data_IF_562127908559
#
_entry.id   IF_562127908559
#
_cell.length_a   1.000
_cell.length_b   1.000
_cell.length_c   1.000
_cell.angle_alpha   90.00
_cell.angle_beta   90.00
_cell.angle_gamma   90.00
#
_symmetry.space_group_name_H-M   'P 1'
#
loop_
_entity.id
_entity.type
_entity.pdbx_description
1 polymer ?
#
# COMPACT_ATOMS: atom_id res chain seq x y z
N UNK A 1 -18.89 -59.91 -26.87
CA UNK A 1 -19.73 -58.18 -26.58
C UNK A 1 -20.89 -58.74 -25.74
N UNK A 2 -21.58 -59.31 -26.03
CA UNK A 2 -23.24 -59.30 -24.88
C UNK A 2 -22.85 -59.49 -23.62
N UNK A 3 -21.91 -60.55 -23.19
CA UNK A 3 -21.82 -60.53 -21.55
C UNK A 3 -21.19 -59.20 -20.97
N UNK A 4 -20.37 -58.53 -21.66
CA UNK A 4 -20.08 -57.03 -21.38
C UNK A 4 -21.30 -55.74 -21.45
N UNK A 5 -22.30 -56.04 -22.23
CA UNK A 5 -23.17 -55.38 -22.22
C UNK A 5 -24.29 -55.71 -21.03
N UNK A 6 -24.14 -56.82 -20.79
CA UNK A 6 -25.09 -57.45 -19.67
C UNK A 6 -24.64 -57.03 -18.55
N UNK A 7 -23.34 -57.10 -18.27
CA UNK A 7 -22.54 -56.49 -17.00
C UNK A 7 -22.58 -55.04 -16.63
N UNK A 8 -22.61 -54.44 -17.86
CA UNK A 8 -22.91 -52.61 -17.70
C UNK A 8 -23.74 -52.09 -17.20
N UNK A 9 -25.04 -52.59 -18.30
CA UNK A 9 -26.54 -52.73 -18.08
C UNK A 9 -26.59 -52.56 -16.46
N UNK A 10 -26.45 -54.17 -16.14
CA UNK A 10 -26.47 -53.87 -14.58
C UNK A 10 -26.29 -53.15 -13.23
N UNK A 11 -25.16 -52.83 -13.47
CA UNK A 11 -24.38 -51.78 -12.94
C UNK A 11 -24.70 -50.54 -12.89
N UNK A 12 -25.55 -49.92 -14.06
CA UNK A 12 -25.82 -48.71 -14.41
C UNK A 12 -27.22 -48.65 -14.05
N UNK A 13 -28.19 -49.59 -13.64
CA UNK A 13 -29.39 -49.71 -13.18
C UNK A 13 -29.33 -49.50 -11.51
N UNK A 14 -28.21 -49.82 -10.86
CA UNK A 14 -27.94 -49.41 -9.66
C UNK A 14 -28.08 -48.00 -8.86
N UNK A 15 -27.59 -47.20 -9.99
CA UNK A 15 -26.85 -46.34 -9.65
C UNK A 15 -28.23 -45.42 -9.82
N UNK A 16 -29.49 -45.19 -10.30
CA UNK A 16 -30.50 -44.71 -10.77
C UNK A 16 -31.17 -43.83 -8.99
N UNK A 17 -30.57 -42.37 -9.34
CA UNK A 17 -30.83 -41.30 -8.45
C UNK A 17 -32.37 -40.90 -7.83
N UNK A 18 -33.36 -41.03 -9.80
CA UNK A 18 -34.41 -40.82 -9.68
C UNK A 18 -35.66 -42.15 -9.07
N UNK A 19 -35.60 -42.59 -7.95
CA UNK A 19 -36.43 -43.71 -7.40
C UNK A 19 -37.67 -43.38 -7.31
N UNK A 20 -38.13 -42.29 -7.80
CA UNK A 20 -39.84 -42.43 -8.42
C UNK A 20 -39.70 -43.14 -9.93
N UNK A 21 -40.39 -44.90 -9.58
CA UNK A 21 -40.61 -45.48 -10.61
C UNK A 21 -41.87 -44.61 -11.35
N UNK A 22 -41.65 -43.84 -12.82
CA UNK A 22 -42.45 -43.66 -13.59
C UNK A 22 -43.18 -44.58 -14.40
N UNK A 23 -43.97 -45.49 -13.50
CA UNK A 23 -44.92 -46.65 -14.03
C UNK A 23 -44.95 -46.70 -15.70
N UNK A 24 -44.56 -47.19 -16.65
CA UNK A 24 -44.97 -47.10 -17.99
C UNK A 24 -45.22 -48.71 -18.09
N UNK A 25 -46.78 -49.06 -18.02
CA UNK A 25 -47.39 -50.31 -18.09
C UNK A 25 -47.48 -50.75 -19.64
N UNK A 26 -45.78 -51.39 -19.98
CA UNK A 26 -46.16 -51.67 -21.35
C UNK A 26 -46.42 -53.85 -21.44
N UNK A 27 -47.66 -53.76 -21.93
CA UNK A 27 -48.11 -55.69 -22.15
C UNK A 27 -48.50 -56.27 -20.32
N UNK A 28 -48.77 -55.32 -19.61
CA UNK A 28 -48.86 -56.19 -18.35
C UNK A 28 -48.32 -56.51 -17.81
N UNK A 29 -46.46 -56.23 -17.60
CA UNK A 29 -45.52 -56.76 -17.16
C UNK A 29 -44.81 -54.97 -16.43
N UNK A 30 -44.89 -55.04 -15.10
CA UNK A 30 -44.17 -53.66 -14.43
C UNK A 30 -42.44 -53.84 -14.66
N UNK A 31 -42.44 -53.48 -15.60
CA UNK A 31 -40.72 -53.63 -16.15
C UNK A 31 -39.94 -51.79 -15.73
N UNK A 32 -39.44 -52.10 -14.39
CA UNK A 32 -39.02 -51.26 -13.77
C UNK A 32 -37.41 -51.19 -14.47
N UNK A 33 -36.94 -49.50 -14.24
CA UNK A 33 -35.46 -48.63 -14.59
C UNK A 33 -35.45 -48.61 -16.15
N UNK A 34 -35.65 -47.20 -16.60
CA UNK A 34 -35.27 -46.70 -17.93
C UNK A 34 -33.56 -46.81 -18.05
N UNK A 35 -33.26 -47.36 -18.78
CA UNK A 35 -31.82 -47.38 -19.53
C UNK A 35 -31.91 -45.83 -19.15
N UNK A 36 -32.61 -45.58 -19.95
CA UNK A 36 -32.22 -43.87 -19.95
C UNK A 36 -32.06 -42.96 -18.73
N UNK A 37 -33.17 -43.10 -17.61
CA UNK A 37 -32.88 -42.62 -16.50
C UNK A 37 -31.28 -43.21 -15.93
N UNK A 38 -30.64 -44.42 -16.37
CA UNK A 38 -29.90 -44.22 -15.75
C UNK A 38 -28.47 -43.76 -16.48
N UNK A 39 -28.50 -43.30 -17.86
CA UNK A 39 -27.49 -42.82 -18.51
C UNK A 39 -27.63 -41.49 -18.13
N UNK A 40 -29.02 -40.71 -17.98
CA UNK A 40 -29.35 -39.20 -17.63
C UNK A 40 -28.29 -39.05 -16.06
N UNK A 41 -28.46 -40.07 -15.11
CA UNK A 41 -27.54 -40.21 -13.71
C UNK A 41 -26.44 -40.26 -13.99
N UNK A 42 -25.48 -41.06 -14.64
CA UNK A 42 -24.16 -41.29 -14.93
C UNK A 42 -23.88 -40.07 -15.96
N UNK A 43 -24.50 -39.19 -16.49
CA UNK A 43 -23.98 -37.91 -17.06
C UNK A 43 -24.21 -36.56 -15.94
N UNK A 44 -24.92 -36.77 -15.07
CA UNK A 44 -24.73 -35.84 -14.11
C UNK A 44 -24.46 -36.00 -12.77
N UNK A 45 -23.85 -37.01 -12.69
CA UNK A 45 -22.91 -37.63 -11.48
C UNK A 45 -21.59 -36.96 -12.12
N UNK A 46 -20.83 -37.63 -13.46
CA UNK A 46 -19.89 -36.51 -14.20
C UNK A 46 -19.60 -35.25 -14.27
N UNK A 47 -21.08 -34.44 -14.22
CA UNK A 47 -20.85 -33.41 -14.13
C UNK A 47 -20.74 -32.76 -13.25
N UNK A 48 -21.07 -33.30 -11.90
CA UNK A 48 -20.89 -32.74 -10.48
C UNK A 48 -19.90 -33.27 -10.14
N UNK A 49 -19.07 -34.16 -10.67
CA UNK A 49 -17.92 -34.39 -10.31
C UNK A 49 -17.27 -33.25 -10.59
N UNK A 50 -16.92 -33.06 -12.25
CA UNK A 50 -16.52 -32.38 -12.93
C UNK A 50 -15.82 -30.91 -12.68
N UNK A 51 -17.40 -30.35 -11.82
CA UNK A 51 -17.40 -28.76 -11.51
C UNK A 51 -16.59 -28.84 -10.09
N UNK A 52 -17.17 -30.29 -9.51
CA UNK A 52 -16.85 -29.89 -7.59
C UNK A 52 -15.11 -29.99 -8.13
N UNK A 53 -14.62 -30.84 -8.99
CA UNK A 53 -12.67 -30.96 -9.65
C UNK A 53 -12.53 -29.44 -9.74
N UNK A 54 -13.30 -29.20 -10.84
CA UNK A 54 -12.80 -27.18 -11.25
C UNK A 54 -12.93 -26.48 -9.91
N UNK A 55 -13.77 -26.22 -8.87
CA UNK A 55 -14.36 -25.77 -7.93
C UNK A 55 -12.94 -26.11 -6.77
N UNK A 56 -12.26 -27.56 -7.00
CA UNK A 56 -11.54 -27.74 -5.97
C UNK A 56 -10.13 -27.19 -6.74
N UNK A 57 -9.69 -27.17 -7.59
CA UNK A 57 -8.64 -26.42 -8.45
C UNK A 57 -8.67 -25.11 -7.81
N UNK A 58 -9.96 -24.29 -8.28
CA UNK A 58 -10.03 -23.05 -8.02
C UNK A 58 -9.63 -22.28 -6.56
N UNK A 59 -10.04 -23.27 -5.40
CA UNK A 59 -9.81 -22.93 -4.41
C UNK A 59 -7.81 -23.56 -4.18
N UNK A 60 -7.37 -24.51 -4.62
CA UNK A 60 -5.90 -25.06 -4.23
C UNK A 60 -5.58 -23.84 -4.72
N UNK A 61 -5.90 -23.22 -6.18
CA UNK A 61 -4.94 -22.38 -7.13
C UNK A 61 -4.72 -20.87 -6.48
N UNK A 62 -6.08 -20.36 -5.27
CA UNK A 62 -6.49 -19.39 -5.59
C UNK A 62 -6.81 -18.29 -6.57
N UNK A 63 -7.50 -19.06 -7.71
CA UNK A 63 -7.83 -18.32 -8.88
C UNK A 63 -9.17 -17.78 -8.65
N UNK A 64 -10.02 -17.49 -7.90
CA UNK A 64 -10.98 -17.53 -7.88
C UNK A 64 -11.13 -16.44 -6.13
N UNK A 65 -9.90 -15.79 -5.80
CA UNK A 65 -9.70 -14.75 -4.75
C UNK A 65 -10.22 -13.58 -5.10
N UNK A 66 -11.33 -12.95 -4.08
CA UNK A 66 -11.90 -11.96 -4.23
C UNK A 66 -10.86 -10.44 -3.65
N UNK A 67 -10.80 -9.54 -4.66
CA UNK A 67 -10.03 -8.64 -4.46
C UNK A 67 -10.81 -7.50 -4.36
N UNK A 68 -10.62 -6.34 -3.37
CA UNK A 68 -11.46 -5.14 -3.37
C UNK A 68 -10.50 -4.04 -2.68
N UNK A 69 -10.33 -3.05 -3.32
CA UNK A 69 -9.68 -1.73 -2.52
C UNK A 69 -11.07 -0.76 -2.86
N UNK A 70 -10.84 -0.15 -1.36
CA UNK A 70 -12.18 0.64 -1.43
C UNK A 70 -11.57 1.94 -0.17
N UNK A 71 -11.89 3.22 -1.44
CA UNK A 71 -11.17 4.31 -0.85
C UNK A 71 -12.31 5.18 -0.18
N UNK A 72 -11.98 6.16 0.71
CA UNK A 72 -12.97 6.66 1.01
C UNK A 72 -12.34 7.89 1.74
N UNK A 73 -12.78 9.09 1.61
CA UNK A 73 -12.26 10.38 1.80
C UNK A 73 -13.16 11.09 2.82
N UNK A 74 -12.36 11.10 3.73
CA UNK A 74 -12.48 11.49 5.24
C UNK A 74 -12.79 13.14 5.34
N UNK A 75 -14.24 13.73 5.88
CA UNK A 75 -14.26 14.83 6.22
C UNK A 75 -13.00 15.54 7.17
N UNK A 76 -12.25 16.47 6.94
CA UNK A 76 -11.89 17.55 7.16
C UNK A 76 -11.76 17.91 8.84
N UNK A 77 -13.14 18.13 8.48
CA UNK A 77 -13.30 18.60 10.52
C UNK A 77 -13.22 17.58 11.23
N UNK A 78 -13.71 15.96 11.16
CA UNK A 78 -14.13 14.77 11.65
C UNK A 78 -12.51 14.23 12.26
N UNK A 79 -11.79 14.88 11.18
CA UNK A 79 -10.22 13.93 11.42
C UNK A 79 -9.41 14.46 12.45
N UNK A 80 -9.40 13.88 14.12
CA UNK A 80 -8.85 13.86 14.95
C UNK A 80 -7.34 12.70 15.37
N UNK A 81 -7.28 11.83 14.63
CA UNK A 81 -6.40 10.64 14.59
C UNK A 81 -4.95 10.91 14.29
N UNK A 82 -4.18 11.09 15.03
CA UNK A 82 -2.54 10.83 14.78
C UNK A 82 -2.16 9.86 14.56
N UNK A 83 -1.04 9.52 13.26
CA UNK A 83 -0.69 8.03 12.92
C UNK A 83 1.05 8.59 13.38
N UNK A 84 1.78 8.19 14.47
CA UNK A 84 2.56 7.74 14.78
C UNK A 84 3.49 6.84 13.88
N UNK A 85 4.57 6.97 13.29
CA UNK A 85 5.54 6.64 12.18
C UNK A 85 6.99 6.64 12.08
N UNK A 86 7.48 5.26 12.02
CA UNK A 86 8.64 5.11 12.27
C UNK A 86 9.13 4.89 10.73
N UNK A 87 10.58 5.54 10.48
CA UNK A 87 11.44 4.82 9.28
C UNK A 87 11.26 3.69 8.83
N UNK A 88 10.36 2.72 9.29
CA UNK A 88 10.13 0.99 9.08
C UNK A 88 8.42 1.37 8.31
N UNK A 89 7.82 2.50 8.49
CA UNK A 89 7.12 2.91 7.82
C UNK A 89 6.47 3.60 6.81
N UNK A 90 7.62 4.99 6.91
CA UNK A 90 7.56 5.96 6.06
C UNK A 90 9.44 6.49 6.08
N UNK A 91 10.25 6.24 4.99
CA UNK A 91 11.49 6.50 5.14
C UNK A 91 11.96 7.79 4.14
N UNK A 92 12.70 8.89 4.33
CA UNK A 92 12.77 10.05 3.61
C UNK A 92 13.89 9.98 3.69
N UNK A 93 15.25 10.57 2.35
CA UNK A 93 16.08 11.34 2.45
C UNK A 93 15.91 12.63 1.37
N UNK A 94 17.53 13.17 1.25
CA UNK A 94 17.42 14.28 0.59
C UNK A 94 18.63 13.98 -0.11
N UNK A 95 18.87 14.26 -1.32
CA UNK A 95 20.13 13.79 -2.13
C UNK A 95 20.20 15.09 -2.61
N UNK A 96 21.06 16.05 -2.58
CA UNK A 96 22.04 17.62 -3.67
C UNK A 96 22.50 17.05 -4.29
N UNK A 97 22.72 17.27 -5.86
CA UNK A 97 23.78 16.66 -6.82
C UNK A 97 23.33 17.93 -7.82
N UNK A 98 24.81 18.27 -8.48
CA UNK A 98 24.65 18.57 -9.68
C UNK A 98 23.68 18.88 -10.59
N UNK A 99 22.90 19.86 -11.62
CA UNK A 99 22.20 19.38 -12.37
C UNK A 99 22.25 18.33 -13.96
N UNK A 100 23.90 18.97 -14.21
CA UNK A 100 24.22 18.72 -15.39
C UNK A 100 24.84 16.82 -15.30
N UNK A 101 25.19 16.81 -14.21
CA UNK A 101 26.47 15.64 -13.96
C UNK A 101 25.83 14.33 -12.79
N UNK A 102 24.52 14.95 -12.20
CA UNK A 102 24.04 13.72 -11.01
C UNK A 102 25.35 14.02 -9.80
N UNK A 103 26.45 14.82 -10.03
CA UNK A 103 27.64 14.98 -9.05
C UNK A 103 26.84 15.00 -7.53
N UNK A 104 26.94 14.58 -6.44
CA UNK A 104 26.79 14.57 -4.93
C UNK A 104 27.27 15.93 -5.13
N UNK A 105 26.95 16.63 -4.43
CA UNK A 105 27.27 17.67 -3.00
C UNK A 105 26.67 17.51 -1.90
N UNK A 106 27.72 17.53 -0.72
CA UNK A 106 27.89 17.37 0.54
C UNK A 106 28.71 18.66 1.10
N UNK A 107 28.22 19.52 1.18
CA UNK A 107 29.01 20.95 1.78
C UNK A 107 28.73 21.49 2.73
N UNK A 108 28.37 21.70 4.16
CA UNK A 108 27.38 22.26 5.26
C UNK A 108 27.93 23.82 4.87
N UNK A 109 29.01 24.41 4.56
CA UNK A 109 29.18 25.84 4.34
C UNK A 109 28.02 26.28 3.63
N UNK A 110 27.53 25.75 2.53
CA UNK A 110 26.63 26.24 1.64
C UNK A 110 25.05 26.41 2.48
N UNK A 111 24.70 24.65 2.59
CA UNK A 111 23.37 24.36 2.72
C UNK A 111 23.63 23.32 4.30
N UNK A 112 22.44 23.69 4.82
CA UNK A 112 21.71 22.74 6.00
C UNK A 112 20.19 21.91 5.66
N UNK A 113 20.84 20.72 5.31
CA UNK A 113 19.17 19.91 5.88
C UNK A 113 18.37 19.18 7.10
N UNK A 114 17.39 19.59 7.08
CA UNK A 114 16.54 19.76 8.62
C UNK A 114 15.41 19.60 8.43
N UNK A 115 15.20 18.42 9.55
CA UNK A 115 13.43 18.15 9.24
C UNK A 115 12.92 18.53 10.88
N UNK A 116 12.28 18.93 10.53
CA UNK A 116 10.85 19.54 11.90
C UNK A 116 9.68 18.64 11.87
N UNK A 117 9.35 18.49 13.26
CA UNK A 117 7.76 18.26 13.46
C UNK A 117 7.43 19.57 13.69
N UNK A 118 6.19 20.17 13.01
CA UNK A 118 5.14 21.08 13.63
C UNK A 118 4.18 20.56 13.92
N UNK A 119 3.68 21.29 15.09
CA UNK A 119 2.30 20.72 15.57
C UNK A 119 2.04 22.63 16.35
N UNK A 120 1.15 22.35 15.40
CA UNK A 120 -0.13 23.26 15.48
C UNK A 120 -1.33 23.32 16.63
N UNK A 121 -1.43 24.09 17.50
CA UNK A 121 -2.82 23.76 18.69
C UNK A 121 -3.46 24.64 19.06
N UNK A 122 -4.84 25.13 18.47
CA UNK A 122 -5.35 26.47 18.65
C UNK A 122 -6.50 26.22 20.00
N UNK A 123 -6.56 27.24 20.50
CA UNK A 123 -6.98 27.30 22.29
C UNK A 123 -8.45 27.97 22.02
N UNK A 124 -9.82 26.94 21.72
CA UNK A 124 -11.05 28.07 21.38
C UNK A 124 -11.38 29.23 22.50
N UNK A 125 -10.98 29.49 23.77
CA UNK A 125 -11.28 29.93 24.86
C UNK A 125 -10.51 31.47 24.84
N UNK A 126 -9.43 30.82 24.45
CA UNK A 126 -8.60 32.38 24.14
C UNK A 126 -8.12 32.65 22.52
N UNK A 127 -8.64 32.43 21.73
CA UNK A 127 -8.36 32.05 20.26
C UNK A 127 -7.34 32.25 20.26
N UNK A 128 -6.08 31.95 20.82
CA UNK A 128 -5.21 31.90 20.48
C UNK A 128 -4.26 30.35 19.75
N UNK A 129 -3.29 30.57 19.19
CA UNK A 129 -3.01 30.03 18.01
C UNK A 129 -1.41 29.57 18.40
N UNK A 130 -1.26 28.51 19.52
CA UNK A 130 0.17 27.89 19.35
C UNK A 130 0.63 26.89 18.47
N UNK A 131 1.93 27.33 18.37
CA UNK A 131 3.02 26.48 17.72
C UNK A 131 4.00 26.31 18.22
N UNK A 132 4.05 24.78 18.06
CA UNK A 132 5.51 23.71 18.65
C UNK A 132 6.46 23.67 17.40
N UNK A 133 7.63 23.92 17.33
CA UNK A 133 8.23 23.58 16.48
C UNK A 133 9.80 22.52 17.28
N UNK A 134 9.97 21.00 16.60
CA UNK A 134 10.77 20.03 17.08
C UNK A 134 11.41 20.08 15.99
N UNK A 135 12.42 20.74 15.46
CA UNK A 135 13.51 20.77 14.23
C UNK A 135 14.86 20.12 14.55
N UNK A 136 15.54 19.47 13.88
CA UNK A 136 16.96 18.74 14.27
C UNK A 136 17.63 18.85 12.55
N UNK A 137 18.70 19.16 12.98
CA UNK A 137 19.97 18.54 11.50
C UNK A 137 19.81 17.37 11.09
N UNK A 138 19.73 16.97 10.10
CA UNK A 138 19.64 15.29 9.04
C UNK A 138 21.12 15.20 8.82
N UNK A 139 21.33 14.20 9.10
CA UNK A 139 22.77 14.02 9.28
C UNK A 139 23.07 13.06 8.33
N UNK A 140 24.22 12.59 7.38
CA UNK A 140 24.57 11.42 6.48
C UNK A 140 24.24 10.24 6.70
N UNK A 141 23.04 9.97 5.96
CA UNK A 141 22.93 8.49 6.14
C UNK A 141 23.90 7.53 6.43
N UNK A 142 23.18 6.27 7.62
CA UNK A 142 24.27 5.04 7.59
C UNK A 142 23.93 4.03 6.50
N UNK A 143 25.00 3.17 6.74
CA UNK A 143 24.69 1.86 5.64
C UNK A 143 22.76 0.93 5.85
N UNK A 144 23.00 1.13 7.44
CA UNK A 144 21.77 0.28 8.02
C UNK A 144 20.06 1.58 7.04
N UNK A 145 20.11 2.45 6.84
CA UNK A 145 18.89 3.19 6.56
C UNK A 145 17.69 2.68 5.68
N UNK A 146 16.74 2.72 6.21
CA UNK A 146 15.67 1.65 5.94
C UNK A 146 15.31 2.23 4.89
N UNK A 147 15.64 2.81 3.74
CA UNK A 147 15.04 3.01 2.34
C UNK A 147 15.25 2.25 1.11
N UNK A 148 16.23 1.37 1.41
CA UNK A 148 15.79 0.34 0.13
C UNK A 148 16.22 -0.73 0.91
N UNK A 149 14.98 -2.13 0.27
CA UNK A 149 15.27 -3.50 0.67
C UNK A 149 16.21 -3.90 0.49
N UNK A 150 17.07 -5.18 0.63
CA UNK A 150 18.12 -5.69 1.03
C UNK A 150 18.46 -5.89 -0.67
N UNK A 151 17.42 -6.27 -1.35
CA UNK A 151 17.80 -6.48 -3.32
C UNK A 151 18.66 -5.36 -3.61
N UNK A 152 19.05 -4.18 -3.08
CA UNK A 152 19.81 -3.07 -3.82
C UNK A 152 20.71 -2.91 -3.30
N UNK A 153 21.78 -3.68 -2.61
CA UNK A 153 23.06 -3.16 -1.97
C UNK A 153 23.69 -1.79 -2.57
N UNK A 154 24.11 -2.57 -3.76
CA UNK A 154 24.84 -1.46 -4.81
C UNK A 154 24.35 -0.07 -4.32
N UNK A 155 23.13 0.02 -4.47
CA UNK A 155 22.66 1.34 -5.11
C UNK A 155 22.25 1.73 -3.29
N UNK A 156 21.99 0.90 -2.29
CA UNK A 156 21.89 1.42 -0.69
C UNK A 156 23.04 2.08 -0.56
N UNK A 157 24.43 1.10 -0.57
CA UNK A 157 25.86 1.66 -0.20
C UNK A 157 26.33 3.11 -0.72
N UNK A 158 25.77 3.57 -1.94
CA UNK A 158 26.04 4.44 -2.92
C UNK A 158 25.32 6.04 -2.12
N UNK A 159 23.77 5.74 -2.19
CA UNK A 159 23.04 6.69 -1.23
C UNK A 159 23.46 7.11 -0.04
N UNK A 160 23.95 5.55 1.10
CA UNK A 160 24.11 6.19 2.14
C UNK A 160 24.81 7.03 2.38
N UNK A 161 26.02 7.11 1.83
CA UNK A 161 27.20 7.68 1.91
C UNK A 161 27.24 9.06 1.16
N UNK A 162 25.88 10.01 0.62
CA UNK A 162 25.89 11.23 0.03
C UNK A 162 24.28 11.41 0.22
N UNK A 163 23.56 10.89 0.80
CA UNK A 163 22.03 11.20 1.01
C UNK A 163 22.24 12.03 2.50
N UNK A 164 21.25 12.69 2.77
CA UNK A 164 20.87 13.42 4.24
C UNK A 164 19.71 12.38 4.61
N UNK A 165 19.55 12.03 6.03
CA UNK A 165 18.75 11.13 6.39
C UNK A 165 18.21 11.68 7.60
N UNK A 166 16.82 11.60 8.41
CA UNK A 166 16.67 11.94 9.84
C UNK A 166 17.49 11.04 10.62
N UNK A 167 17.87 12.00 11.68
CA UNK A 167 18.14 10.97 12.84
C UNK A 167 16.92 10.58 14.04
N UNK A 168 16.27 11.92 14.24
CA UNK A 168 14.64 11.02 14.73
C UNK A 168 13.93 9.90 14.14
N UNK A 169 13.57 9.23 14.59
CA UNK A 169 12.90 7.82 14.36
C UNK A 169 11.65 8.17 14.43
N UNK A 170 10.70 9.08 15.19
CA UNK A 170 9.82 8.53 15.67
C UNK A 170 8.73 10.52 15.38
N UNK A 171 8.00 9.75 14.10
CA UNK A 171 7.06 11.33 13.86
C UNK A 171 5.89 11.20 14.15
N UNK A 172 4.99 12.11 13.90
CA UNK A 172 3.26 11.76 14.39
C UNK A 172 2.98 13.31 13.11
N UNK A 173 2.05 12.91 12.00
CA UNK A 173 1.24 13.64 11.24
C UNK A 173 -0.30 13.57 11.74
N UNK A 174 -1.25 14.31 11.26
CA UNK A 174 -2.66 14.04 11.68
C UNK A 174 -3.22 15.24 12.28
N UNK A 175 -4.55 15.04 12.53
CA UNK A 175 -5.17 16.22 12.87
C UNK A 175 -5.64 17.16 12.04
N UNK A 176 -6.11 18.15 12.10
CA UNK A 176 -6.90 19.09 11.51
C UNK A 176 -6.63 20.58 12.26
N UNK A 177 -6.67 21.82 11.43
CA UNK A 177 -6.51 22.96 11.89
C UNK A 177 -7.89 23.90 12.66
N UNK A 178 -8.80 22.56 12.35
CA UNK A 178 -10.24 22.77 12.54
C UNK A 178 -10.88 21.90 14.21
N UNK A 179 -9.84 21.11 14.40
CA UNK A 179 -10.33 20.20 15.47
C UNK A 179 -8.84 19.68 16.55
N UNK A 180 -8.62 21.39 16.98
CA UNK A 180 -7.53 21.43 17.90
C UNK A 180 -5.93 21.57 17.84
N UNK A 181 -5.53 20.29 17.12
CA UNK A 181 -4.10 20.09 16.43
C UNK A 181 -4.21 19.91 15.32
N UNK A 182 -2.68 20.36 14.63
CA UNK A 182 -2.47 20.09 13.09
C UNK A 182 -1.21 19.48 13.54
N UNK A 183 -0.44 18.48 13.34
CA UNK A 183 0.71 17.91 13.39
C UNK A 183 1.34 17.68 11.47
N UNK A 184 2.51 17.99 11.51
CA UNK A 184 3.25 17.74 9.72
C UNK A 184 4.82 18.08 10.35
N UNK A 185 5.44 16.87 9.26
CA UNK A 185 6.76 16.95 9.05
C UNK A 185 6.93 18.05 8.30
N UNK A 186 7.87 18.58 8.46
CA UNK A 186 8.76 19.55 7.23
C UNK A 186 10.03 19.34 6.66
N UNK A 187 10.47 19.22 6.09
CA UNK A 187 11.85 18.86 4.88
C UNK A 187 12.27 20.49 4.80
N UNK A 188 12.97 21.14 5.46
CA UNK A 188 14.19 22.07 4.73
C UNK A 188 15.26 21.94 4.07
N UNK A 189 15.54 22.47 2.90
CA UNK A 189 16.68 22.54 2.28
C UNK A 189 17.41 24.41 2.68
N UNK A 190 17.94 24.48 3.44
CA UNK A 190 18.07 25.99 3.92
C UNK A 190 19.67 26.45 3.56
N UNK A 191 19.95 27.67 3.51
CA UNK A 191 21.66 28.78 3.43
C UNK A 191 22.29 28.24 4.88
N UNK A 192 23.55 28.16 4.53
CA UNK A 192 24.24 28.33 5.93
C UNK A 192 24.06 29.87 6.68
N UNK A 193 23.63 29.62 7.75
CA UNK A 193 23.61 30.89 8.37
C UNK A 193 24.79 30.37 9.09
N UNK A 194 25.93 31.87 9.72
CA UNK A 194 26.79 31.57 10.82
C UNK A 194 26.22 31.17 12.39
N UNK A 195 25.95 29.88 12.70
CA UNK A 195 25.95 29.68 14.10
C UNK A 195 27.25 28.36 14.60
N UNK A 196 27.85 28.52 15.28
CA UNK A 196 28.60 28.75 15.92
C UNK A 196 29.97 27.33 15.91
N UNK A 197 29.31 26.44 14.79
CA UNK A 197 30.21 25.61 14.37
C UNK A 197 30.45 25.48 12.81
N UNK A 198 29.98 26.32 12.39
CA UNK A 198 30.51 25.64 10.55
C UNK A 198 30.34 27.24 10.05
N UNK A 199 31.33 27.54 9.99
CA UNK A 199 31.65 29.06 8.81
C UNK A 199 31.19 28.95 7.84
N UNK A 200 30.14 30.09 7.24
CA UNK A 200 29.30 29.71 5.99
C UNK A 200 29.93 30.63 4.79
N UNK A 201 29.81 29.77 3.86
CA UNK A 201 30.56 30.95 2.71
C UNK A 201 29.58 32.50 2.49
N UNK A 202 30.10 33.03 1.66
CA UNK A 202 29.26 34.53 1.14
C UNK A 202 27.43 34.04 0.85
N UNK A 203 27.06 35.36 0.42
CA UNK A 203 25.14 34.98 0.31
C UNK A 203 25.48 34.91 -1.04
N UNK A 204 26.45 35.27 -1.77
CA UNK A 204 26.83 35.94 -3.12
C UNK A 204 27.23 34.20 -3.80
N UNK A 205 28.31 33.88 -2.68
CA UNK A 205 28.67 32.16 -3.12
C UNK A 205 27.72 31.13 -3.49
N UNK A 206 27.06 31.18 -2.23
CA UNK A 206 25.75 30.13 -1.82
C UNK A 206 24.47 30.05 -3.11
N UNK A 207 24.39 31.08 -3.22
CA UNK A 207 22.85 31.86 -4.14
C UNK A 207 23.75 31.33 -5.52
N UNK A 208 25.14 31.79 -5.75
CA UNK A 208 26.04 31.18 -7.27
C UNK A 208 26.00 29.71 -7.34
N UNK A 209 26.11 29.49 -6.41
CA UNK A 209 26.32 27.86 -6.26
C UNK A 209 24.86 27.09 -6.31
N UNK A 210 24.12 27.11 -5.98
CA UNK A 210 22.56 26.80 -5.95
C UNK A 210 21.85 27.00 -7.25
N UNK A 211 22.11 27.87 -7.96
CA UNK A 211 21.83 27.71 -9.38
C UNK A 211 22.04 26.42 -10.47
N UNK A 212 23.13 26.11 -9.64
CA UNK A 212 23.72 24.77 -10.54
C UNK A 212 23.63 23.19 -9.41
N UNK A 213 22.03 23.38 -8.78
CA UNK A 213 22.02 22.43 -7.67
C UNK A 213 20.82 22.01 -8.24
N UNK A 214 20.50 20.82 -7.76
CA UNK A 214 18.71 20.01 -7.52
C UNK A 214 18.78 19.31 -6.66
N UNK A 215 17.96 19.05 -5.73
CA UNK A 215 17.16 18.62 -4.59
C UNK A 215 16.49 17.21 -4.90
N UNK A 216 16.76 16.26 -4.63
CA UNK A 216 16.02 15.68 -5.11
C UNK A 216 15.29 14.70 -3.57
N UNK A 217 14.39 14.53 -2.88
CA UNK A 217 13.61 14.23 -1.81
C UNK A 217 13.18 12.44 -2.45
N UNK A 218 13.93 11.37 -1.97
CA UNK A 218 13.54 10.09 -2.09
C UNK A 218 12.60 9.46 -0.83
N UNK A 219 11.60 9.14 -1.20
CA UNK A 219 10.57 8.55 -0.05
C UNK A 219 10.39 7.43 -0.36
N UNK A 220 10.71 5.97 0.93
CA UNK A 220 9.82 4.86 1.07
C UNK A 220 8.94 5.20 1.49
N UNK A 221 7.59 4.54 0.65
CA UNK A 221 6.27 4.11 1.55
C UNK A 221 6.07 2.49 0.63
N UNK A 222 4.88 2.37 1.42
CA UNK A 222 4.15 0.59 1.36
C UNK A 222 3.43 0.45 0.56
N UNK A 223 2.96 -0.34 -0.72
CA UNK A 223 1.81 -0.55 -1.42
C UNK A 223 1.47 -2.35 -0.97
N UNK A 224 0.30 -2.36 -1.23
CA UNK A 224 -0.43 -4.01 -0.80
C UNK A 224 -0.35 -4.76 -2.68
N UNK A 225 0.31 -5.79 -2.59
CA UNK A 225 0.03 -6.86 -3.70
C UNK A 225 -0.63 -7.60 -3.44
N UNK A 226 -1.59 -7.72 -4.24
CA UNK A 226 -2.97 -8.66 -4.49
C UNK A 226 -2.13 -10.39 -4.63
N UNK A 227 -1.29 -10.36 -5.33
CA UNK A 227 -0.99 -11.66 -5.94
C UNK A 227 0.24 -12.34 -4.79
N UNK A 228 0.91 -11.58 -3.83
CA UNK A 228 1.44 -11.88 -3.58
C UNK A 228 1.01 -12.05 -1.90
N UNK A 229 0.69 -13.59 -1.26
CA UNK A 229 0.33 -14.05 -0.13
C UNK A 229 1.28 -14.51 0.72
N UNK A 230 2.33 -14.43 0.57
CA UNK A 230 3.37 -14.72 2.02
C UNK A 230 3.73 -13.07 2.28
N UNK A 231 4.27 -11.86 1.54
CA UNK A 231 4.87 -11.04 1.85
C UNK A 231 3.66 -9.81 0.95
N UNK A 232 2.56 -10.04 1.09
CA UNK A 232 1.46 -9.05 0.27
C UNK A 232 1.79 -7.41 0.63
N UNK A 233 2.73 -6.85 1.67
CA UNK A 233 2.81 -5.25 1.64
C UNK A 233 4.18 -5.53 1.43
N UNK A 234 4.48 -4.73 0.53
CA UNK A 234 5.59 -4.25 -0.53
C UNK A 234 5.96 -2.95 -0.23
N UNK A 235 7.20 -2.64 0.29
CA UNK A 235 8.31 -1.33 0.19
C UNK A 235 8.25 -1.09 -1.17
N UNK A 236 8.06 0.60 -1.47
CA UNK A 236 8.43 1.02 -2.82
C UNK A 236 9.24 2.16 -2.42
N UNK A 237 9.97 2.62 -3.41
CA UNK A 237 11.00 3.65 -3.38
C UNK A 237 10.50 4.96 -4.34
N UNK A 238 10.40 5.95 -4.27
CA UNK A 238 10.24 7.28 -5.14
C UNK A 238 10.83 8.11 -4.68
N UNK A 239 11.74 8.70 -5.89
CA UNK A 239 12.53 9.65 -6.13
C UNK A 239 11.85 11.00 -7.39
N UNK A 240 10.40 10.95 -7.29
CA UNK A 240 10.17 11.60 -8.48
C UNK A 240 10.03 13.29 -7.87
N UNK A 241 10.29 13.60 -6.61
CA UNK A 241 10.63 15.10 -5.95
C UNK A 241 11.85 15.47 -6.26
N UNK A 242 12.40 15.87 -7.30
CA UNK A 242 12.79 16.88 -7.68
C UNK A 242 12.90 18.13 -8.40
N UNK A 243 13.58 19.23 -7.28
CA UNK A 243 13.37 20.26 -7.37
C UNK A 243 14.91 21.13 -7.76
N UNK A 244 15.00 21.83 -8.93
CA UNK A 244 16.14 22.67 -9.14
C UNK A 244 16.07 24.39 -8.09
N UNK A 245 17.12 24.47 -7.45
CA UNK A 245 17.44 25.40 -6.39
C UNK A 245 17.36 26.76 -7.79
N UNK A 246 16.51 27.87 -6.99
CA UNK A 246 16.61 29.13 -7.85
C UNK A 246 17.16 30.00 -6.57
N UNK A 247 18.04 30.53 -6.95
CA UNK A 247 18.25 32.14 -6.26
C UNK A 247 17.58 33.03 -5.99
N UNK A 248 16.94 33.20 -4.59
CA UNK A 248 15.98 33.70 -4.26
C UNK A 248 14.62 33.68 -4.19
N UNK A 249 14.23 32.38 -4.71
CA UNK A 249 12.92 31.86 -4.95
C UNK A 249 12.84 30.59 -3.63
N UNK A 250 11.54 30.51 -2.87
CA UNK A 250 11.54 29.43 -2.35
C UNK A 250 10.63 28.58 -2.50
N UNK A 251 10.63 26.66 -2.78
CA UNK A 251 9.47 26.36 -3.22
C UNK A 251 8.91 26.08 -2.63
N UNK A 252 7.96 25.55 -2.26
CA UNK A 252 7.14 24.69 -1.39
C UNK A 252 6.33 23.51 -2.21
N UNK A 253 6.29 22.69 -1.89
CA UNK A 253 5.78 21.36 -2.14
C UNK A 253 4.72 20.90 -0.89
N UNK A 254 3.58 19.54 -0.96
CA UNK A 254 3.17 19.42 0.09
C UNK A 254 2.86 17.85 -0.55
N UNK A 255 3.40 16.83 0.47
CA UNK A 255 3.61 15.32 0.17
C UNK A 255 2.47 14.73 1.18
N UNK A 256 1.21 14.30 0.45
CA UNK A 256 -0.19 13.76 1.42
C UNK A 256 0.39 11.72 1.03
N UNK A 257 0.13 11.38 2.84
CA UNK A 257 0.71 10.65 2.97
C UNK A 257 -0.91 9.64 3.62
N UNK A 258 -1.34 9.03 2.37
CA UNK A 258 -2.31 7.78 2.70
C UNK A 258 -1.82 6.84 3.91
N UNK A 259 -3.33 6.88 5.00
CA UNK A 259 -3.49 5.23 5.39
C UNK A 259 -3.81 4.56 4.81
N UNK A 260 -3.26 3.34 4.72
CA UNK A 260 -4.04 2.04 4.19
C UNK A 260 -4.19 1.14 4.98
N UNK A 261 -5.10 0.24 5.16
CA UNK A 261 -5.49 -0.81 6.02
C UNK A 261 -5.51 -2.07 5.07
N UNK A 262 -5.14 -3.26 5.61
CA UNK A 262 -5.50 -4.67 4.75
C UNK A 262 -5.96 -5.39 5.96
N UNK A 263 -7.25 -6.31 5.07
CA UNK A 263 -7.73 -7.33 6.02
C UNK A 263 -8.07 -8.69 4.89
N UNK A 264 -6.99 -9.81 5.41
CA UNK A 264 -6.68 -10.85 4.79
C UNK A 264 -7.36 -12.15 5.40
N UNK A 265 -8.57 -12.59 4.85
CA UNK A 265 -9.03 -13.68 5.04
C UNK A 265 -8.52 -14.85 3.74
N UNK A 266 -7.05 -15.08 3.92
CA UNK A 266 -6.65 -15.84 2.85
C UNK A 266 -6.65 -17.39 3.11
N UNK A 267 -7.34 -17.94 4.40
CA UNK A 267 -7.01 -19.44 4.42
C UNK A 267 -8.08 -20.13 4.26
N UNK A 268 -7.91 -21.48 3.84
CA UNK A 268 -8.78 -22.12 3.07
C UNK A 268 -9.75 -22.50 3.97
N UNK A 269 -8.85 -22.75 5.12
CA UNK A 269 -10.12 -23.88 6.45
C UNK A 269 -10.48 -22.33 7.44
N UNK A 270 -12.16 -22.97 8.22
CA UNK A 270 -12.94 -21.18 8.50
C UNK A 270 -12.41 -20.88 9.75
N UNK A 271 -11.04 -21.66 10.86
CA UNK A 271 -10.05 -21.75 11.49
C UNK A 271 -9.37 -20.66 11.54
N UNK A 272 -8.55 -20.46 10.41
CA UNK A 272 -7.68 -19.45 10.02
C UNK A 272 -8.24 -18.37 10.86
N UNK A 273 -7.16 -17.71 11.41
CA UNK A 273 -7.18 -15.90 11.72
C UNK A 273 -7.25 -15.11 10.66
N UNK A 274 -8.41 -14.05 10.72
CA UNK A 274 -8.49 -13.42 9.64
C UNK A 274 -7.25 -12.16 10.52
N UNK A 275 -6.28 -11.69 9.47
CA UNK A 275 -4.74 -10.66 9.37
C UNK A 275 -5.52 -9.60 9.22
N UNK A 276 -5.19 -8.55 9.93
CA UNK A 276 -5.73 -7.06 9.95
C UNK A 276 -4.24 -6.59 9.72
N UNK A 277 -3.70 -5.61 8.68
CA UNK A 277 -2.46 -4.90 9.34
C UNK A 277 -2.66 -3.47 8.27
N UNK A 278 -2.08 -2.54 9.13
CA UNK A 278 -2.06 -1.01 8.13
C UNK A 278 -0.47 -0.64 8.11
N UNK A 279 -0.63 0.23 6.93
CA UNK A 279 0.79 0.54 6.36
C UNK A 279 -0.12 2.55 6.06
N UNK A 280 1.67 2.83 5.46
CA UNK A 280 1.46 3.95 4.83
C UNK A 280 1.78 3.94 3.07
N UNK A 281 0.88 5.07 2.34
CA UNK A 281 1.17 4.63 0.80
C UNK A 281 1.26 6.40 0.37
N UNK A 282 2.07 6.68 -0.54
CA UNK A 282 1.99 7.64 -1.34
C UNK A 282 1.20 8.01 -2.82
N UNK A 283 0.01 8.41 -3.08
CA UNK A 283 -0.62 8.07 -3.89
C UNK A 283 -0.54 9.85 -4.73
N UNK A 284 -0.39 10.69 -3.57
CA UNK A 284 -0.81 12.32 -4.66
C UNK A 284 0.50 13.09 -3.75
N UNK A 285 0.46 13.84 -4.99
CA UNK A 285 1.79 15.06 -4.03
C UNK A 285 1.36 16.55 -5.02
N UNK A 286 1.26 17.21 -5.20
CA UNK A 286 0.75 18.66 -4.95
C UNK A 286 2.13 19.67 -5.54
N UNK A 287 2.23 19.80 -6.61
CA UNK A 287 3.64 20.55 -7.44
C UNK A 287 3.73 21.97 -7.25
N UNK A 288 4.82 22.57 -6.95
CA UNK A 288 4.91 23.20 -6.59
C UNK A 288 4.30 25.18 -6.35
N UNK A 289 4.27 25.43 -5.83
CA UNK A 289 4.42 26.88 -5.27
C UNK A 289 5.79 27.55 -5.10
N UNK A 290 6.09 28.69 -5.91
CA UNK A 290 7.28 29.64 -5.94
C UNK A 290 6.55 30.24 -5.60
N UNK A 291 7.33 30.99 -4.02
CA UNK A 291 6.72 32.70 -4.04
C UNK A 291 8.56 33.18 -3.43
N UNK A 292 8.51 34.54 -3.91
CA UNK A 292 9.21 35.26 -3.89
C UNK A 292 9.53 35.54 -1.97
N UNK A 293 10.10 35.00 -1.76
CA UNK A 293 10.70 35.65 -0.30
C UNK A 293 12.36 35.61 -0.18
N UNK A 294 12.84 36.47 -0.16
CA UNK A 294 14.04 37.23 -0.48
C UNK A 294 14.73 37.33 1.10
N UNK A 295 13.97 37.15 2.47
CA UNK A 295 14.86 37.19 3.96
C UNK A 295 14.48 36.14 4.17
N UNK A 296 13.64 34.95 4.06
CA UNK A 296 14.11 33.36 4.64
C UNK A 296 15.22 32.96 4.01
N UNK A 297 16.08 32.34 4.90
CA UNK A 297 17.26 31.31 4.36
C UNK A 297 16.62 29.81 3.79
N UNK A 298 15.61 29.90 3.45
CA UNK A 298 14.68 28.60 3.06
C UNK A 298 14.82 28.57 2.10
N UNK A 299 15.85 27.04 1.12
CA UNK A 299 15.49 27.35 -1.15
C UNK A 299 14.14 26.20 -1.11
N UNK A 300 13.78 25.38 -0.28
CA UNK A 300 12.90 24.46 -0.97
C UNK A 300 12.24 23.50 0.51
N UNK A 301 11.22 23.64 0.26
CA UNK A 301 10.21 23.28 1.68
C UNK A 301 9.26 22.14 1.37
N UNK A 302 9.79 20.79 2.19
CA UNK A 302 8.82 19.56 1.67
C UNK A 302 8.09 19.37 2.64
N UNK A 303 6.33 19.72 3.23
CA UNK A 303 5.45 19.11 4.01
C UNK A 303 4.72 17.90 3.72
N UNK A 304 5.38 17.53 4.38
CA UNK A 304 4.26 15.99 4.62
C UNK A 304 2.85 15.64 5.78
N UNK A 305 1.78 15.60 4.82
CA UNK A 305 0.72 15.80 5.26
C UNK A 305 -0.13 14.50 5.48
N UNK A 306 -1.01 14.50 6.14
CA UNK A 306 -1.72 13.03 6.36
C UNK A 306 -3.26 13.32 5.06
N UNK A 307 -3.07 12.61 4.05
CA UNK A 307 -4.03 12.34 2.97
C UNK A 307 -5.67 12.45 3.59
N UNK A 308 -6.81 12.66 3.50
CA UNK A 308 -7.96 12.70 3.84
C UNK A 308 -8.42 11.03 3.15
N UNK A 309 -7.97 11.10 2.19
CA UNK A 309 -8.34 9.46 1.34
C UNK A 309 -7.59 8.52 2.33
N UNK A 310 -8.37 7.62 2.72
CA UNK A 310 -7.73 6.12 3.30
C UNK A 310 -8.35 4.62 2.10
N UNK A 311 -7.71 4.17 2.24
CA UNK A 311 -7.63 2.68 1.50
C UNK A 311 -7.64 1.90 2.43
N UNK A 312 -8.78 1.00 2.13
CA UNK A 312 -8.96 -0.47 2.94
C UNK A 312 -9.05 -1.57 1.41
N UNK A 313 -8.18 -2.64 2.06
CA UNK A 313 -7.87 -3.66 1.02
C UNK A 313 -8.34 -4.71 1.74
N UNK A 314 -9.24 -5.19 0.64
CA UNK A 314 -9.89 -6.56 1.20
C UNK A 314 -9.23 -7.35 0.58
N UNK A 315 -8.58 -9.26 0.87
CA UNK A 315 -8.23 -10.33 0.23
C UNK A 315 -9.14 -11.35 0.38
N UNK A 316 -9.77 -12.17 0.41
CA UNK A 316 -10.54 -13.33 0.46
C UNK A 316 -10.37 -14.19 -0.39
N UNK A 317 -9.71 -15.25 0.11
CA UNK A 317 -9.09 -16.50 -0.65
C UNK A 317 -10.48 -17.55 -1.03
N UNK A 318 -10.82 -17.87 -1.65
CA UNK A 318 -11.84 -18.74 -2.11
C UNK A 318 -11.44 -20.11 -1.23
N UNK A 319 -12.57 -20.27 -0.38
CA UNK A 319 -12.42 -21.44 1.05
C UNK A 319 -13.73 -22.67 1.01
N UNK A 320 -13.13 -23.48 2.09
CA UNK A 320 -14.49 -24.64 2.12
C UNK A 320 -15.57 -23.96 2.29
N UNK A 321 -16.04 -23.52 3.20
CA UNK A 321 -16.98 -22.85 3.40
C UNK A 321 -17.86 -22.67 1.76
N UNK A 322 -17.15 -21.56 1.04
CA UNK A 322 -17.60 -20.93 -0.26
C UNK A 322 -17.52 -22.30 -1.10
N UNK A 323 -16.89 -23.34 -1.30
CA UNK A 323 -17.10 -24.91 -2.50
C UNK A 323 -17.73 -24.96 -1.51
N UNK A 324 -18.70 -25.61 -0.14
CA UNK A 324 -19.67 -26.27 0.28
C UNK A 324 -21.03 -25.54 -0.42
N UNK A 325 -20.76 -24.15 0.22
CA UNK A 325 -21.70 -23.34 -0.49
C UNK A 325 -22.25 -23.56 -1.67
N UNK A 326 -21.42 -23.58 -2.58
CA UNK A 326 -21.90 -23.26 -4.15
C UNK A 326 -21.83 -24.73 -5.29
N UNK A 327 -21.40 -25.83 -4.04
CA UNK A 327 -21.71 -26.95 -4.13
C UNK A 327 -23.48 -27.48 -3.81
N UNK A 328 -23.52 -27.24 -3.26
CA UNK A 328 -24.70 -26.81 -2.58
C UNK A 328 -26.23 -26.26 -3.31
N UNK A 329 -25.77 -25.13 -3.68
CA UNK A 329 -26.57 -24.18 -4.67
C UNK A 329 -26.61 -24.73 -5.80
N UNK A 330 -25.46 -25.66 -6.46
CA UNK A 330 -25.61 -26.51 -7.42
C UNK A 330 -26.34 -27.65 -7.65
N UNK A 331 -26.82 -28.29 -6.57
CA UNK A 331 -27.39 -29.56 -5.90
C UNK A 331 -29.06 -28.97 -5.99
N UNK A 332 -29.09 -28.31 -5.41
CA UNK A 332 -30.89 -27.34 -5.31
C UNK A 332 -30.84 -27.14 -6.92
N UNK A 333 -30.53 -26.56 -7.56
CA UNK A 333 -30.86 -25.98 -8.97
C UNK A 333 -31.37 -27.69 -9.59
N UNK A 334 -30.73 -28.48 -9.50
CA UNK A 334 -31.22 -29.47 -10.09
C UNK A 334 -32.47 -30.72 -9.34
N UNK A 335 -33.14 -30.16 -8.21
CA UNK A 335 -34.36 -30.80 -7.63
C UNK A 335 -35.68 -29.48 -7.76
#
# INVERSE_FOLDING_TARGET
MEAFWIWTKAKVNSIDMFSKPVSLTYQGREKFTTFLGGILSVLLTIGFVSYGMQLSIQMLTRSATSKAKNSIERDQILVSDYYNFSHEDLAFAVFIATDDSFVPFVDPSYFNVTVAQLSYSYDFKSGALNADLKEESMAICRENFPLLDHKLDDFRNFFSQISYCSTQTDFSFGGSVFFNTLKTVQIKVRRCVNETSVICKSKEEIEAKARDLTVTFIVSSKYFDFDDFETPIKRVVDDQFIFKMSSGLKKFSELYVKRSTVALSDSLLPLGEDKEDSFLTIDNYQKDQETRDMSDPIFIDLEIRQDLVVDSYERRVYSIPDFSENLENSLNFFQ
#
